data_IF_603682587397
#
_entry.id   IF_603682587397
#
_cell.length_a   1.000
_cell.length_b   1.000
_cell.length_c   1.000
_cell.angle_alpha   90.00
_cell.angle_beta   90.00
_cell.angle_gamma   90.00
#
_symmetry.space_group_name_H-M   'P 1'
#
loop_
_entity.id
_entity.type
_entity.pdbx_description
1 polymer ?
#
# COMPACT_ATOMS: atom_id res chain seq x y z
N UNK A 1 9.39 -18.81 11.70
CA UNK A 1 7.74 -18.96 12.27
C UNK A 1 7.73 -20.43 11.69
N UNK A 2 7.84 -21.02 10.99
CA UNK A 2 7.60 -22.61 10.87
C UNK A 2 8.01 -22.85 11.77
N UNK A 3 9.14 -22.86 12.30
CA UNK A 3 9.73 -23.78 13.37
C UNK A 3 8.72 -23.37 14.84
N UNK A 4 8.32 -22.19 14.52
CA UNK A 4 7.22 -21.37 15.95
C UNK A 4 5.71 -22.08 15.92
N UNK A 5 5.87 -23.04 14.88
CA UNK A 5 4.50 -23.40 14.60
C UNK A 5 3.36 -22.43 13.72
N UNK A 6 4.11 -21.46 13.31
CA UNK A 6 3.00 -20.63 12.03
C UNK A 6 3.50 -19.29 12.57
N UNK A 7 2.97 -17.92 12.12
CA UNK A 7 2.98 -16.82 12.52
C UNK A 7 2.22 -15.44 11.08
N UNK A 8 2.17 -14.39 11.70
CA UNK A 8 1.76 -13.30 10.67
C UNK A 8 3.09 -12.48 9.70
N UNK A 9 2.77 -12.25 8.55
CA UNK A 9 3.38 -11.16 7.85
C UNK A 9 2.75 -10.33 7.51
N UNK A 10 2.95 -9.06 6.85
CA UNK A 10 2.30 -7.66 6.84
C UNK A 10 3.18 -7.25 5.95
N UNK A 11 2.55 -6.95 4.72
CA UNK A 11 3.31 -5.96 4.08
C UNK A 11 3.03 -4.18 4.00
N UNK A 12 3.93 -3.43 4.11
CA UNK A 12 3.28 -2.12 4.14
C UNK A 12 3.49 -1.57 2.38
N UNK A 13 2.14 -1.77 1.40
CA UNK A 13 2.00 -1.43 0.25
C UNK A 13 1.39 0.44 0.36
N UNK A 14 0.63 0.60 -0.48
CA UNK A 14 0.27 1.87 -0.79
C UNK A 14 -0.98 2.13 -1.48
N UNK A 15 -1.61 2.90 -1.36
CA UNK A 15 -2.86 3.62 -2.09
C UNK A 15 -2.15 4.04 -3.33
N UNK A 16 -1.19 4.37 -3.64
CA UNK A 16 -0.16 4.23 -5.00
C UNK A 16 -0.62 2.89 -5.66
N UNK A 17 -0.78 1.41 -5.35
CA UNK A 17 -0.43 0.35 -5.80
C UNK A 17 -1.74 -0.16 -6.74
N UNK A 18 -2.68 0.81 -6.69
CA UNK A 18 -4.15 0.54 -7.03
C UNK A 18 -4.25 1.80 -7.92
N UNK A 19 -4.17 2.99 -7.16
CA UNK A 19 -4.30 4.15 -8.49
C UNK A 19 -2.52 5.01 -8.57
N UNK A 20 -1.58 4.63 -9.19
CA UNK A 20 -0.14 5.54 -8.91
C UNK A 20 -0.23 6.73 -9.43
N UNK A 21 -0.38 7.73 -8.62
CA UNK A 21 -0.18 9.16 -9.42
C UNK A 21 0.99 9.67 -10.24
N UNK A 22 1.22 11.02 -11.15
CA UNK A 22 2.35 11.46 -12.08
C UNK A 22 3.04 11.18 -10.75
N UNK A 23 4.39 11.21 -11.55
CA UNK A 23 5.63 11.74 -10.98
C UNK A 23 6.44 10.31 -10.00
N UNK A 24 5.56 9.76 -9.58
CA UNK A 24 5.35 8.76 -8.30
C UNK A 24 5.70 7.02 -9.09
N UNK A 25 5.67 7.06 -10.79
CA UNK A 25 5.15 5.80 -11.45
C UNK A 25 5.75 4.41 -10.57
N UNK A 26 7.20 4.66 -10.80
CA UNK A 26 8.14 3.56 -10.54
C UNK A 26 8.01 3.31 -8.93
N UNK A 27 7.92 4.08 -7.95
CA UNK A 27 7.09 3.93 -6.58
C UNK A 27 6.21 3.05 -6.95
N UNK A 28 4.89 3.62 -7.60
CA UNK A 28 3.76 2.91 -7.54
C UNK A 28 3.43 1.07 -8.01
N UNK A 29 4.76 1.04 -9.22
CA UNK A 29 4.90 -0.51 -9.83
C UNK A 29 5.06 -0.78 -8.07
N UNK A 30 6.34 -0.71 -7.88
CA UNK A 30 7.10 -1.74 -6.80
C UNK A 30 6.00 -1.73 -5.65
N UNK A 31 5.18 -0.77 -5.38
CA UNK A 31 3.94 -1.46 -4.64
C UNK A 31 2.74 -1.62 -5.06
N UNK A 32 2.25 -2.16 -6.39
CA UNK A 32 1.47 -3.08 -6.74
C UNK A 32 2.26 -4.54 -7.02
N UNK A 33 3.74 -4.69 -7.26
CA UNK A 33 4.63 -5.72 -7.01
C UNK A 33 4.45 -6.44 -5.66
N UNK A 34 4.09 -5.79 -4.72
CA UNK A 34 3.61 -5.77 -3.25
C UNK A 34 2.21 -6.85 -2.99
N UNK A 35 1.46 -5.88 -3.73
CA UNK A 35 0.22 -7.16 -3.65
C UNK A 35 -0.04 -8.70 -4.42
N UNK A 36 0.89 -8.33 -5.50
CA UNK A 36 1.20 -10.14 -6.48
C UNK A 36 1.89 -10.78 -5.66
N UNK A 37 3.00 -10.07 -4.54
CA UNK A 37 3.45 -10.55 -3.96
C UNK A 37 3.31 -11.14 -1.92
N UNK A 38 2.27 -10.98 -1.98
CA UNK A 38 1.37 -10.91 -0.65
C UNK A 38 0.43 -12.49 -1.54
N UNK A 39 -0.50 -12.27 -2.30
CA UNK A 39 -0.80 -13.30 -2.88
C UNK A 39 0.18 -14.52 -3.12
N UNK A 40 1.02 -14.44 -3.57
CA UNK A 40 1.89 -15.33 -3.72
C UNK A 40 2.16 -16.20 -2.43
N UNK A 41 3.10 -15.06 -1.42
CA UNK A 41 3.32 -15.47 -0.06
C UNK A 41 2.17 -16.32 0.46
N UNK A 42 0.83 -15.57 0.59
CA UNK A 42 -0.27 -16.36 1.25
C UNK A 42 -0.54 -17.87 0.73
N UNK A 43 -0.63 -17.91 -0.13
CA UNK A 43 -0.88 -19.06 -1.07
C UNK A 43 0.34 -20.23 -0.44
N UNK A 44 1.47 -20.14 -0.97
CA UNK A 44 3.17 -20.60 -0.51
C UNK A 44 3.23 -21.18 1.09
N UNK A 45 2.10 -19.82 2.02
CA UNK A 45 2.83 -20.44 3.45
C UNK A 45 1.46 -21.06 4.02
N UNK A 46 0.61 -20.77 3.49
CA UNK A 46 -0.92 -21.33 4.07
C UNK A 46 -0.56 -22.52 4.70
N UNK A 47 0.17 -23.37 4.39
CA UNK A 47 0.30 -24.59 5.17
C UNK A 47 1.19 -24.82 6.72
N UNK A 48 1.93 -23.88 6.50
CA UNK A 48 2.90 -23.72 7.55
C UNK A 48 2.43 -23.00 8.78
N UNK A 49 0.82 -22.80 8.80
CA UNK A 49 0.10 -21.87 9.84
C UNK A 49 0.43 -20.50 9.70
N UNK A 50 1.22 -19.92 8.75
CA UNK A 50 1.36 -18.40 8.48
C UNK A 50 0.61 -17.46 7.27
N UNK A 51 0.28 -16.13 7.85
CA UNK A 51 -0.67 -15.76 7.28
C UNK A 51 -0.34 -14.45 6.64
N UNK A 52 -0.56 -14.15 5.25
CA UNK A 52 0.35 -13.11 4.78
C UNK A 52 -0.47 -12.25 4.17
N UNK A 53 -0.68 -10.68 4.60
CA UNK A 53 -1.08 -9.91 4.26
C UNK A 53 -0.78 -8.53 4.04
N UNK A 54 -1.31 -7.53 3.60
CA UNK A 54 -0.94 -6.38 3.93
C UNK A 54 -1.88 -5.04 3.65
N UNK A 55 -1.43 -3.78 4.10
CA UNK A 55 -2.06 -2.54 4.33
C UNK A 55 -1.44 -1.68 3.09
N UNK A 56 -2.58 -0.96 2.89
CA UNK A 56 -1.79 0.20 1.55
C UNK A 56 -2.61 1.59 2.00
N UNK A 57 -2.00 2.31 2.74
CA UNK A 57 -2.06 3.60 3.28
C UNK A 57 -2.21 4.79 2.24
N UNK A 58 -3.19 5.55 2.65
CA UNK A 58 -3.16 6.70 1.70
C UNK A 58 -2.09 7.75 2.00
N UNK A 59 -1.95 9.52 1.92
CA UNK A 59 -0.96 9.76 2.31
C UNK A 59 -1.46 10.17 3.98
N UNK A 60 -0.26 9.73 4.77
CA UNK A 60 0.29 9.54 6.37
C UNK A 60 0.96 10.63 6.54
N UNK A 61 0.81 11.52 7.20
CA UNK A 61 1.83 13.08 7.50
C UNK A 61 3.04 12.02 8.21
N UNK A 62 3.55 12.07 7.59
CA UNK A 62 5.24 11.91 7.64
C UNK A 62 6.23 12.40 6.57
N UNK A 63 7.77 12.57 7.15
CA UNK A 63 8.73 12.72 6.66
C UNK A 63 8.96 12.68 5.19
N UNK A 64 8.61 11.08 4.69
CA UNK A 64 8.37 10.62 3.65
C UNK A 64 7.21 11.11 2.68
N UNK A 65 6.22 11.42 3.32
CA UNK A 65 5.34 12.16 2.33
C UNK A 65 5.00 13.53 2.61
N UNK A 66 6.38 14.34 3.29
CA UNK A 66 5.94 15.89 3.53
C UNK A 66 6.11 16.78 2.33
N UNK A 67 6.49 16.79 1.43
CA UNK A 67 6.43 17.01 -0.27
C UNK A 67 4.76 17.15 -0.67
N UNK A 68 4.23 15.79 -0.27
CA UNK A 68 2.51 15.66 -0.41
C UNK A 68 1.48 16.26 0.28
N UNK A 69 1.95 17.06 1.43
CA UNK A 69 0.92 17.89 2.36
C UNK A 69 1.65 19.03 2.92
N UNK A 70 3.22 19.51 2.44
CA UNK A 70 4.05 20.54 3.64
C UNK A 70 4.04 21.71 2.36
N UNK A 71 3.27 21.37 1.18
CA UNK A 71 3.98 22.49 -0.01
C UNK A 71 2.83 22.59 -1.29
N UNK A 72 1.96 23.33 -1.09
CA UNK A 72 0.80 23.82 -1.98
C UNK A 72 -0.71 24.12 -1.40
N UNK A 73 -1.10 25.00 -0.81
CA UNK A 73 -2.57 25.45 -0.41
C UNK A 73 -3.24 24.84 -1.47
N UNK A 74 -4.66 24.60 -1.12
CA UNK A 74 -5.80 24.28 -2.28
C UNK A 74 -5.99 22.46 -3.25
N UNK A 75 -4.48 22.91 -3.74
CA UNK A 75 -4.25 22.13 -4.90
C UNK A 75 -3.76 20.73 -4.15
N UNK A 76 -2.72 21.00 -3.14
CA UNK A 76 -2.33 19.57 -2.34
C UNK A 76 -3.53 18.90 -1.67
N UNK A 77 -4.00 19.45 -1.21
CA UNK A 77 -5.55 19.06 -0.45
C UNK A 77 -6.95 18.69 -1.67
N UNK A 78 -7.00 18.67 -2.83
CA UNK A 78 -7.36 17.90 -4.36
C UNK A 78 -6.16 16.40 -4.47
N UNK A 79 -5.22 16.82 -4.29
CA UNK A 79 -4.58 15.39 -4.93
C UNK A 79 -4.68 14.60 -3.34
N UNK A 80 -4.39 14.81 -2.05
CA UNK A 80 -5.08 13.76 -1.36
C UNK A 80 -5.95 13.66 -1.08
N UNK A 81 -7.48 14.19 -1.45
CA UNK A 81 -8.86 13.57 -1.67
C UNK A 81 -8.78 12.83 -2.80
N UNK A 82 -8.23 13.08 -3.91
CA UNK A 82 -8.28 12.17 -5.01
C UNK A 82 -7.56 11.06 -4.75
N UNK A 83 -6.30 10.86 -3.96
CA UNK A 83 -5.67 9.77 -3.62
C UNK A 83 -6.14 8.73 -2.93
N UNK A 84 -7.17 9.55 -1.83
CA UNK A 84 -8.03 9.03 -1.04
C UNK A 84 -9.47 8.47 -1.32
N UNK A 85 -10.24 8.68 -2.41
CA UNK A 85 -11.23 8.43 -2.90
C UNK A 85 -11.33 7.27 -3.18
N UNK A 86 -11.57 6.11 -1.78
CA UNK A 86 -11.69 4.73 -2.19
C UNK A 86 -13.39 4.81 -2.87
N UNK A 87 -14.29 5.74 -2.54
CA UNK A 87 -15.69 5.34 -3.71
C UNK A 87 -15.33 4.13 -4.76
N UNK A 88 -14.66 4.19 -5.31
CA UNK A 88 -14.05 3.47 -6.69
C UNK A 88 -14.12 1.81 -6.61
N UNK A 89 -13.67 1.28 -5.56
CA UNK A 89 -13.27 0.21 -5.11
C UNK A 89 -14.76 -0.92 -4.65
N UNK A 90 -15.38 0.02 -4.21
CA UNK A 90 -17.31 -0.49 -3.90
C UNK A 90 -17.95 -0.08 -5.06
N UNK A 91 -17.88 -1.10 -5.66
CA UNK A 91 -18.90 -1.60 -6.63
C UNK A 91 -19.85 -2.71 -5.95
#
# INVERSE_FOLDING_TARGET
MIKRGGGNIIFNASIGAYKSPPGIAAYGITKTTLLGLIKALANGLAKDNIRVNGIAPGVIKTKMSETLWSGNGEEGEKDMVEAMDVSLFTN
#
